data_IF_029737244800
#
_entry.id   IF_029737244800
#
_cell.length_a   1.000
_cell.length_b   1.000
_cell.length_c   1.000
_cell.angle_alpha   90.00
_cell.angle_beta   90.00
_cell.angle_gamma   90.00
#
_symmetry.space_group_name_H-M   'P 1'
#
loop_
_entity.id
_entity.type
_entity.pdbx_description
1 polymer ?
#
# COMPACT_ATOMS: atom_id res chain seq x y z
N UNK A 1 -8.61 -19.08 -1.48
CA UNK A 1 -7.85 -18.92 -2.05
C UNK A 1 -6.31 -19.20 -1.75
N UNK A 2 -6.37 -19.05 0.23
CA UNK A 2 -4.87 -18.83 0.34
C UNK A 2 -4.10 -20.81 -0.10
N UNK A 3 -4.68 -20.96 0.76
CA UNK A 3 -4.42 -22.77 0.53
C UNK A 3 -4.11 -23.01 -1.03
N UNK A 4 -4.67 -22.96 -1.53
CA UNK A 4 -4.52 -22.94 -3.12
C UNK A 4 -3.12 -21.80 -3.67
N UNK A 5 -3.11 -20.64 -3.32
CA UNK A 5 -2.16 -19.51 -3.00
C UNK A 5 -0.17 -20.57 -2.70
N UNK A 6 -0.95 -21.51 -1.57
CA UNK A 6 0.52 -21.90 -1.01
C UNK A 6 0.57 -23.58 -1.89
N UNK A 7 -0.21 -23.99 -2.24
CA UNK A 7 0.18 -24.86 -3.33
C UNK A 7 0.64 -24.99 -4.37
N UNK A 8 0.24 -24.10 -4.99
CA UNK A 8 1.14 -23.21 -6.10
C UNK A 8 2.40 -22.54 -6.32
N UNK A 9 3.01 -22.79 -5.48
CA UNK A 9 3.85 -22.10 -4.78
C UNK A 9 4.17 -20.74 -5.32
N UNK A 10 2.80 -19.86 -5.58
CA UNK A 10 3.07 -18.64 -6.20
C UNK A 10 4.46 -17.43 -5.57
N UNK A 11 4.36 -17.34 -4.51
CA UNK A 11 5.71 -16.54 -3.94
C UNK A 11 6.87 -17.17 -4.20
N UNK A 12 7.15 -18.35 -5.06
CA UNK A 12 8.45 -18.83 -5.71
C UNK A 12 8.70 -18.93 -7.33
N UNK A 13 7.56 -17.77 -8.04
CA UNK A 13 7.60 -17.76 -9.43
C UNK A 13 8.63 -16.53 -9.69
N UNK A 14 9.29 -17.25 -10.48
CA UNK A 14 10.11 -16.02 -11.10
C UNK A 14 9.63 -14.69 -12.14
N UNK A 15 10.44 -13.31 -11.88
CA UNK A 15 9.76 -12.56 -12.13
C UNK A 15 8.71 -12.50 -13.76
N UNK A 16 9.55 -13.16 -14.51
CA UNK A 16 8.69 -13.41 -15.58
C UNK A 16 7.17 -14.07 -15.31
N UNK A 17 7.54 -14.82 -15.03
CA UNK A 17 6.20 -16.27 -14.45
C UNK A 17 5.27 -15.40 -13.76
N UNK A 18 5.43 -14.36 -12.66
CA UNK A 18 4.47 -13.58 -12.34
C UNK A 18 4.33 -12.43 -12.76
N UNK A 19 4.85 -11.65 -13.92
CA UNK A 19 4.19 -10.86 -14.72
C UNK A 19 3.07 -11.50 -15.91
N UNK A 20 3.58 -12.89 -16.42
CA UNK A 20 2.53 -13.25 -16.87
C UNK A 20 1.07 -13.95 -16.38
N UNK A 21 1.51 -14.44 -15.18
CA UNK A 21 0.33 -14.57 -14.32
C UNK A 21 -0.53 -13.27 -13.75
N UNK A 22 0.03 -12.22 -13.62
CA UNK A 22 -0.39 -11.30 -13.17
C UNK A 22 -1.68 -10.64 -14.64
N UNK A 23 -0.96 -10.95 -16.15
CA UNK A 23 -1.82 -10.66 -17.04
C UNK A 23 -2.62 -11.28 -17.44
N UNK A 24 -3.18 -12.89 -17.09
CA UNK A 24 -3.76 -13.77 -17.02
C UNK A 24 -4.83 -13.36 -16.34
N UNK A 25 -4.47 -12.94 -15.03
CA UNK A 25 -5.47 -12.72 -13.71
C UNK A 25 -6.73 -11.53 -14.12
N UNK A 26 -5.72 -10.19 -14.44
CA UNK A 26 -6.22 -9.12 -15.15
C UNK A 26 -7.27 -9.61 -16.78
N UNK A 27 -6.92 -10.56 -17.07
CA UNK A 27 -7.79 -11.09 -18.17
C UNK A 27 -8.97 -11.25 -17.98
N UNK A 28 -9.04 -12.14 -16.52
CA UNK A 28 -10.57 -13.06 -15.96
C UNK A 28 -11.58 -12.15 -16.20
N UNK A 29 -12.42 -12.61 -16.58
CA UNK A 29 -14.06 -12.46 -16.44
C UNK A 29 -14.90 -13.52 -16.00
N UNK A 30 -15.50 -13.02 -14.58
CA UNK A 30 -15.69 -11.81 -14.27
C UNK A 30 -14.40 -11.79 -13.43
N UNK A 31 -14.73 -10.47 -13.21
CA UNK A 31 -13.51 -9.79 -12.43
C UNK A 31 -13.05 -10.31 -11.27
N UNK A 32 -11.72 -10.45 -10.21
CA UNK A 32 -11.55 -11.34 -9.03
C UNK A 32 -12.24 -10.26 -7.54
N UNK A 33 -12.98 -10.78 -6.96
CA UNK A 33 -13.88 -10.29 -5.90
C UNK A 33 -12.57 -9.51 -4.57
N UNK A 34 -13.04 -8.64 -4.05
CA UNK A 34 -12.02 -7.56 -2.97
C UNK A 34 -11.47 -8.93 -2.65
N UNK A 35 -11.97 -9.40 -1.51
CA UNK A 35 -11.02 -10.86 -1.13
C UNK A 35 -10.01 -11.95 -1.86
N UNK A 36 -10.65 -12.03 -3.15
CA UNK A 36 -9.30 -12.63 -3.74
C UNK A 36 -8.32 -11.76 -4.60
N UNK A 37 -8.73 -10.72 -4.95
CA UNK A 37 -7.47 -9.84 -4.83
C UNK A 37 -6.74 -9.44 -4.01
N UNK A 38 -7.05 -9.68 -2.69
CA UNK A 38 -6.25 -9.11 -1.35
C UNK A 38 -5.57 -10.33 -1.15
N UNK A 39 -5.74 -11.70 -1.11
CA UNK A 39 -5.39 -12.74 -0.91
C UNK A 39 -4.14 -12.69 -1.61
N UNK A 40 -4.63 -12.92 -2.86
CA UNK A 40 -3.83 -12.73 -4.52
C UNK A 40 -2.72 -11.91 -4.18
N UNK A 41 -2.60 -10.83 -3.80
CA UNK A 41 -1.63 -9.74 -3.86
C UNK A 41 -1.06 -10.31 -2.48
N UNK A 42 -1.37 -10.32 -1.50
CA UNK A 42 -0.22 -10.99 -0.50
C UNK A 42 0.82 -12.06 -0.93
N UNK A 43 -0.24 -13.45 -1.40
CA UNK A 43 0.83 -14.03 -1.91
C UNK A 43 1.90 -13.64 -3.73
N UNK A 44 1.15 -12.66 -4.01
CA UNK A 44 2.27 -12.60 -5.23
C UNK A 44 3.44 -11.84 -5.08
N UNK A 45 2.81 -10.95 -4.21
CA UNK A 45 3.62 -9.52 -3.91
C UNK A 45 4.25 -9.25 -2.53
N UNK A 46 4.13 -9.68 -1.79
CA UNK A 46 4.25 -9.67 -0.36
C UNK A 46 5.78 -9.84 0.26
N UNK A 47 5.65 -11.16 0.11
CA UNK A 47 7.16 -12.03 0.67
C UNK A 47 8.22 -10.87 -0.48
N UNK A 48 8.21 -10.47 -2.05
CA UNK A 48 9.06 -10.06 -2.54
C UNK A 48 9.37 -9.04 -2.21
N UNK A 49 8.66 -8.02 -1.62
CA UNK A 49 8.50 -6.91 -1.05
C UNK A 49 9.00 -6.56 -0.19
N UNK A 50 8.80 -7.83 0.58
CA UNK A 50 9.62 -8.02 2.02
C UNK A 50 11.13 -7.76 2.21
N UNK A 51 11.21 -8.76 1.37
CA UNK A 51 12.88 -9.43 0.39
C UNK A 51 13.98 -8.17 -0.03
N UNK A 52 13.20 -7.08 -0.54
CA UNK A 52 13.95 -5.87 -1.32
C UNK A 52 15.25 -5.11 -0.55
N UNK A 53 16.18 -5.48 -0.90
CA UNK A 53 17.42 -4.67 -0.59
C UNK A 53 17.74 -3.50 -1.44
N UNK A 54 17.33 -3.70 -2.58
CA UNK A 54 17.10 -2.66 -3.31
C UNK A 54 16.45 -2.39 -4.53
N UNK A 55 16.45 -1.15 -5.44
CA UNK A 55 15.11 -0.66 -6.06
C UNK A 55 14.64 -2.47 -6.91
N UNK A 56 12.96 -2.75 -6.76
CA UNK A 56 12.53 -3.52 -7.39
C UNK A 56 12.92 -3.74 -9.13
N UNK A 57 13.13 -4.80 -9.25
CA UNK A 57 13.40 -5.37 -10.67
C UNK A 57 12.26 -4.62 -11.50
N UNK A 58 12.42 -4.14 -13.04
CA UNK A 58 11.58 -3.90 -13.63
C UNK A 58 10.50 -4.56 -14.19
N UNK A 59 11.08 -5.74 -14.46
CA UNK A 59 9.41 -6.73 -14.55
C UNK A 59 8.69 -7.05 -13.23
N UNK A 60 9.33 -7.07 -11.71
CA UNK A 60 8.17 -6.89 -10.42
C UNK A 60 7.62 -5.92 -10.34
N UNK A 61 8.22 -4.43 -10.47
CA UNK A 61 7.78 -2.92 -10.79
C UNK A 61 6.08 -3.44 -12.01
N UNK A 62 6.51 -3.63 -12.95
CA UNK A 62 5.61 -3.80 -13.75
C UNK A 62 4.39 -4.87 -13.95
N UNK A 63 4.45 -6.32 -12.84
CA UNK A 63 3.63 -6.96 -12.42
C UNK A 63 2.94 -6.46 -11.37
N UNK A 64 3.06 -5.51 -10.82
CA UNK A 64 2.47 -4.94 -9.58
C UNK A 64 1.80 -3.59 -10.33
N UNK A 65 2.23 -2.76 -11.04
CA UNK A 65 1.53 -1.75 -11.07
C UNK A 65 0.64 -1.80 -12.20
N UNK A 66 0.77 -2.88 -12.96
CA UNK A 66 -0.05 -3.70 -13.83
C UNK A 66 -1.62 -3.82 -12.70
N UNK A 67 -1.00 -4.69 -12.11
CA UNK A 67 -2.15 -5.47 -11.03
C UNK A 67 -2.85 -4.79 -10.20
N UNK A 68 -2.03 -3.65 -9.85
CA UNK A 68 -2.87 -2.41 -9.38
C UNK A 68 -3.46 -1.69 -9.72
N UNK A 69 -3.33 -1.32 -10.98
CA UNK A 69 -4.22 -0.80 -12.07
C UNK A 69 -5.45 -0.97 -12.65
N UNK A 70 -5.65 -1.69 -12.14
CA UNK A 70 -7.00 -2.89 -11.92
C UNK A 70 -7.79 -3.12 -10.82
N UNK A 71 -6.49 -3.43 -9.61
CA UNK A 71 -6.97 -3.78 -8.28
C UNK A 71 -6.67 -2.69 -7.49
N UNK A 72 -6.92 -1.56 -7.47
CA UNK A 72 -5.86 -0.33 -6.87
C UNK A 72 -6.03 -0.77 -5.59
N UNK A 73 -7.42 -0.96 -4.52
CA UNK A 73 -7.63 -0.79 -3.31
C UNK A 73 -7.53 -2.38 -2.57
N UNK A 74 -7.68 -3.37 -3.09
CA UNK A 74 -7.10 -4.46 -2.63
C UNK A 74 -5.79 -4.87 -2.73
N UNK A 75 -5.00 -3.76 -3.65
CA UNK A 75 -3.37 -4.47 -3.25
C UNK A 75 -3.05 -3.36 -2.27
N UNK A 76 -3.19 -2.11 -1.97
CA UNK A 76 -2.95 -1.50 -0.92
C UNK A 76 -3.46 -1.72 0.14
N UNK A 77 -4.70 -2.25 0.25
CA UNK A 77 -5.11 -2.87 1.70
C UNK A 77 -4.16 -3.94 2.26
N UNK A 78 -3.78 -4.86 1.03
CA UNK A 78 -3.15 -5.79 1.24
C UNK A 78 -1.56 -5.80 1.97
N UNK A 79 -0.81 -4.70 1.32
CA UNK A 79 0.28 -4.73 1.36
C UNK A 79 0.53 -3.45 2.55
N UNK A 80 -0.41 -2.25 2.71
CA UNK A 80 0.05 -1.22 3.57
C UNK A 80 0.67 -1.62 4.77
N UNK A 81 -0.44 -2.39 5.92
CA UNK A 81 -0.51 -2.89 7.27
C UNK A 81 0.81 -3.78 7.23
N UNK A 82 1.24 -5.31 6.76
CA UNK A 82 2.12 -6.69 7.04
C UNK A 82 3.22 -5.63 6.06
N UNK A 83 3.41 -4.88 5.02
CA UNK A 83 5.00 -3.87 5.04
C UNK A 83 5.22 -3.43 5.82
N UNK A 84 4.36 -2.15 6.74
CA UNK A 84 4.48 -1.23 7.51
C UNK A 84 4.51 -1.98 9.18
N UNK A 85 4.54 -2.78 9.79
CA UNK A 85 4.75 -3.82 10.60
C UNK A 85 5.93 -4.16 10.34
N UNK A 86 6.23 -4.89 9.42
CA UNK A 86 7.85 -5.54 9.24
C UNK A 86 9.32 -5.18 9.93
N UNK A 87 9.99 -5.87 10.19
CA UNK A 87 10.84 -4.85 11.35
C UNK A 87 11.95 -5.08 10.34
N UNK A 88 11.86 -4.95 8.88
CA UNK A 88 13.32 -4.99 7.86
C UNK A 88 12.64 -3.93 7.31
N UNK A 89 11.78 -3.20 7.44
CA UNK A 89 10.87 -2.22 6.14
C UNK A 89 11.57 -0.87 6.31
N UNK A 90 12.47 -0.73 5.07
CA UNK A 90 13.70 0.29 4.65
C UNK A 90 12.62 0.98 3.25
N UNK A 91 13.82 2.08 3.45
CA UNK A 91 13.16 3.48 2.12
C UNK A 91 12.81 2.61 0.45
N UNK A 92 13.30 1.50 0.17
CA UNK A 92 12.74 0.82 -0.69
C UNK A 92 10.94 0.81 -0.53
N UNK A 93 11.17 -0.34 -0.06
CA UNK A 93 9.40 -0.67 0.74
C UNK A 93 8.75 0.52 0.63
N UNK A 94 8.98 1.38 1.43
CA UNK A 94 8.48 2.80 1.75
C UNK A 94 8.00 3.83 0.62
N UNK A 95 8.87 3.34 -0.19
CA UNK A 95 8.69 4.44 -1.66
C UNK A 95 7.74 3.70 -2.07
N UNK A 96 8.19 2.43 -2.57
CA UNK A 96 6.96 1.80 -3.22
C UNK A 96 5.44 1.56 -2.47
N UNK A 97 5.22 1.67 -1.15
CA UNK A 97 3.94 1.87 -0.48
C UNK A 97 3.38 3.13 -0.53
N UNK A 98 4.24 4.43 -1.08
CA UNK A 98 3.81 5.94 -1.00
C UNK A 98 3.39 5.96 -3.18
N UNK A 99 4.60 5.20 -3.79
CA UNK A 99 3.97 5.22 -4.97
C UNK A 99 2.42 4.39 -5.37
N UNK A 100 2.14 3.81 -4.57
CA UNK A 100 0.82 3.07 -4.31
C UNK A 100 -0.12 3.25 -3.71
N UNK A 101 -0.14 4.36 -3.12
CA UNK A 101 -0.66 5.35 -1.93
C UNK A 101 -1.57 5.92 -3.39
N UNK A 102 -0.89 6.51 -4.14
CA UNK A 102 -0.70 7.71 -5.30
C UNK A 102 -1.26 7.37 -6.07
N UNK A 103 -1.94 5.94 -6.51
CA UNK A 103 -2.82 5.39 -7.24
C UNK A 103 -3.92 5.10 -6.80
N UNK A 104 -4.51 5.69 -5.45
CA UNK A 104 -5.87 5.17 -4.79
C UNK A 104 -6.82 6.73 -5.75
N UNK A 105 -7.90 6.42 -5.74
CA UNK A 105 -9.09 6.96 -5.65
C UNK A 105 -9.56 8.32 -4.24
N UNK A 106 -10.16 8.77 -4.78
CA UNK A 106 -10.22 10.14 -3.37
C UNK A 106 -11.34 9.15 -2.50
N UNK A 107 -11.97 8.30 -3.13
CA UNK A 107 -13.62 7.52 -1.70
C UNK A 107 -12.61 6.15 -1.22
N UNK A 108 -11.81 5.88 -1.71
CA UNK A 108 -11.00 4.74 -1.14
C UNK A 108 -9.53 5.29 -0.46
N UNK A 109 -9.08 6.49 -0.48
CA UNK A 109 -8.29 7.51 0.20
C UNK A 109 -8.93 7.32 1.53
N UNK A 110 -9.64 7.21 1.82
CA UNK A 110 -10.40 7.83 3.34
C UNK A 110 -10.79 6.42 4.25
N UNK A 111 -10.32 5.28 3.32
CA UNK A 111 -10.65 3.73 4.05
C UNK A 111 -9.59 3.36 4.27
N UNK A 112 -8.32 3.81 3.65
CA UNK A 112 -6.90 3.75 3.87
C UNK A 112 -6.59 4.55 5.05
N UNK A 113 -6.65 6.02 4.67
CA UNK A 113 -6.57 6.73 6.14
C UNK A 113 -6.77 6.20 7.90
N UNK A 114 -8.16 5.72 7.57
CA UNK A 114 -8.47 4.41 8.78
C UNK A 114 -7.31 3.58 9.34
N UNK A 115 -7.24 2.86 7.98
CA UNK A 115 -6.11 1.65 8.02
C UNK A 115 -5.02 2.18 8.79
N UNK A 116 -4.40 3.26 8.03
CA UNK A 116 -3.01 3.78 8.57
C UNK A 116 -2.88 4.32 9.90
N UNK A 117 -4.06 5.26 10.45
CA UNK A 117 -3.84 5.47 11.54
C UNK A 117 -4.17 4.40 12.98
N UNK A 118 -4.24 2.83 12.40
CA UNK A 118 -4.33 2.10 13.54
C UNK A 118 -2.99 1.26 13.66
N UNK A 119 -2.25 1.71 12.43
CA UNK A 119 -0.76 1.32 12.99
C UNK A 119 0.46 1.45 13.67
N UNK A 120 1.15 1.01 14.02
CA UNK A 120 2.56 1.73 14.71
C UNK A 120 2.96 2.83 14.19
N UNK A 121 2.95 3.65 15.20
CA UNK A 121 3.57 5.16 14.61
C UNK A 121 5.25 5.21 14.17
N UNK A 122 5.61 5.22 13.12
CA UNK A 122 7.36 5.37 12.95
C UNK A 122 7.35 5.87 11.63
N UNK A 123 8.93 6.55 11.18
CA UNK A 123 9.21 6.80 10.20
C UNK A 123 8.53 6.76 9.08
N UNK A 124 8.55 5.19 8.62
CA UNK A 124 7.78 4.77 7.50
C UNK A 124 6.47 4.84 7.27
N UNK A 125 5.80 4.71 8.23
CA UNK A 125 4.16 5.31 8.18
C UNK A 125 4.06 6.59 8.31
N UNK A 126 4.88 7.54 8.81
CA UNK A 126 4.63 8.98 8.43
C UNK A 126 4.63 9.45 7.14
N UNK A 127 5.65 8.60 6.17
CA UNK A 127 6.25 9.26 4.57
C UNK A 127 4.82 8.50 3.52
N UNK A 128 4.22 7.35 4.53
CA UNK A 128 3.28 6.91 3.55
C UNK A 128 1.65 7.66 3.93
N UNK A 129 1.79 8.21 5.48
CA UNK A 129 0.65 8.85 5.48
C UNK A 129 0.44 10.51 5.23
N UNK A 130 1.87 10.89 4.89
CA UNK A 130 2.17 12.11 4.06
C UNK A 130 1.59 12.28 2.61
N UNK A 131 1.98 11.10 2.06
CA UNK A 131 1.72 10.60 0.27
C UNK A 131 0.45 10.56 0.03
N UNK A 132 0.00 10.05 0.82
CA UNK A 132 -1.81 10.01 0.77
C UNK A 132 -2.52 11.89 0.87
N UNK A 133 -1.77 12.42 2.05
CA UNK A 133 -2.26 13.76 2.54
C UNK A 133 -2.28 14.44 1.44
N UNK A 134 -1.25 14.41 0.58
CA UNK A 134 -1.16 15.14 -0.63
C UNK A 134 -1.95 14.77 -1.81
N UNK A 135 -2.56 14.57 -1.99
CA UNK A 135 -3.77 13.67 -2.88
C UNK A 135 -5.14 13.85 -2.79
N UNK A 136 -5.14 15.66 -2.44
CA UNK A 136 -6.30 16.45 -1.94
C UNK A 136 -7.65 15.50 -0.85
N UNK A 137 -7.35 15.07 0.20
CA UNK A 137 -8.27 14.81 1.22
C UNK A 137 -9.08 15.88 1.35
N UNK A 138 -10.64 15.87 1.46
CA UNK A 138 -11.08 16.24 2.04
C UNK A 138 -11.10 16.62 3.22
N UNK A 139 -11.60 18.40 3.77
CA UNK A 139 -11.76 19.10 4.68
C UNK A 139 -12.10 18.05 6.11
N UNK A 140 -12.75 17.50 6.08
CA UNK A 140 -13.83 16.37 7.41
C UNK A 140 -12.47 15.57 7.66
N UNK A 141 -11.66 15.38 6.43
CA UNK A 141 -10.51 13.86 6.84
C UNK A 141 -9.62 14.76 7.87
N UNK A 142 -9.51 16.26 6.57
CA UNK A 142 -8.05 17.07 7.33
C UNK A 142 -8.29 17.45 9.11
N UNK A 143 -9.61 17.46 9.63
CA UNK A 143 -9.80 17.86 10.91
C UNK A 143 -9.94 16.47 11.67
N UNK A 144 -10.46 15.29 10.88
CA UNK A 144 -10.17 13.66 11.84
C UNK A 144 -8.62 13.21 11.91
N UNK A 145 -7.95 13.64 10.88
CA UNK A 145 -6.17 13.87 11.31
C UNK A 145 -5.78 14.53 12.49
N UNK A 146 -6.15 16.32 11.92
CA UNK A 146 -6.01 16.89 13.12
C UNK A 146 -6.09 16.14 14.56
N UNK A 147 -7.36 15.88 15.15
CA UNK A 147 -7.73 15.25 16.22
C UNK A 147 -7.11 14.09 16.98
N UNK A 148 -6.69 12.76 15.37
CA UNK A 148 -6.22 11.97 15.72
C UNK A 148 -4.26 12.19 16.19
N UNK A 149 -3.87 12.72 15.34
CA UNK A 149 -2.64 13.58 15.74
C UNK A 149 -2.26 14.21 16.81
N UNK A 150 -3.38 14.70 17.63
CA UNK A 150 -3.46 15.77 18.66
C UNK A 150 -3.04 14.32 19.90
N UNK A 151 -4.04 13.48 19.62
CA UNK A 151 -3.39 11.91 20.88
C UNK A 151 -2.32 11.37 20.81
N UNK A 152 -1.41 11.32 19.65
CA UNK A 152 -0.48 11.25 19.15
C UNK A 152 0.91 11.72 19.82
N UNK A 153 1.89 11.56 20.66
CA UNK A 153 3.38 11.48 21.28
C UNK A 153 4.32 11.62 20.61
N UNK A 154 4.30 11.03 19.26
CA UNK A 154 5.43 11.26 18.61
C UNK A 154 6.39 12.45 18.06
N UNK A 155 7.19 12.09 18.19
CA UNK A 155 8.62 13.04 17.65
C UNK A 155 7.74 13.95 16.22
N UNK A 156 7.12 13.52 15.46
CA UNK A 156 7.02 13.87 14.35
C UNK A 156 5.38 14.46 13.49
N UNK A 157 5.05 14.61 15.31
CA UNK A 157 3.33 15.40 15.70
C UNK A 157 3.86 17.05 15.11
N UNK A 158 4.80 17.69 15.32
CA UNK A 158 4.73 19.10 14.42
C UNK A 158 4.93 19.38 13.18
N UNK A 159 5.49 18.42 12.70
CA UNK A 159 6.09 18.44 11.25
C UNK A 159 4.58 17.67 10.15
N UNK A 160 3.63 17.14 11.35
CA UNK A 160 2.84 16.92 10.61
C UNK A 160 1.38 17.63 11.07
N UNK A 161 1.49 18.59 12.04
CA UNK A 161 0.60 19.31 11.92
C UNK A 161 0.77 20.58 11.10
N UNK A 162 2.50 21.03 10.91
CA UNK A 162 2.13 21.72 9.93
C UNK A 162 2.37 21.49 8.43
N UNK A 163 2.81 20.10 8.00
CA UNK A 163 2.21 19.57 6.20
C UNK A 163 0.28 19.65 6.37
N UNK A 164 -0.04 19.39 7.45
CA UNK A 164 -1.96 19.53 7.33
C UNK A 164 -1.95 20.92 7.44
N UNK A 165 -1.46 21.94 8.19
CA UNK A 165 -1.81 23.56 7.72
C UNK A 165 -1.01 24.10 6.14
N UNK A 166 0.13 23.24 5.80
CA UNK A 166 0.15 23.81 4.17
C UNK A 166 -0.77 23.18 3.32
N UNK A 167 -1.76 22.48 3.79
CA UNK A 167 -2.54 21.89 2.85
C UNK A 167 -3.84 22.93 2.68
N UNK A 168 -4.03 23.87 3.56
CA UNK A 168 -4.89 24.64 3.89
C UNK A 168 -4.64 26.15 2.95
N UNK A 169 -3.21 26.44 2.26
CA UNK A 169 -3.51 27.57 2.27
C UNK A 169 -3.28 27.15 0.10
#
# INVERSE_FOLDING_TARGET
VDLLCAQLQLPQLSDTSLLQLCSWLLALSPDLSFSNATVLTRSLFLGRILSLTSSASRLLTTALISFCAKYTYPVCRALLGPVLEAPGTGPVQTELLCCLMKALEPDTQVLMLGQILELPWKEETFLVLQSLLEQQITETQRLGLAKALEHNTTFLRKSLQAALRHLTS
#
